data_IF_565776062743
#
_entry.id   IF_565776062743
#
_cell.length_a   1.000
_cell.length_b   1.000
_cell.length_c   1.000
_cell.angle_alpha   90.00
_cell.angle_beta   90.00
_cell.angle_gamma   90.00
#
_symmetry.space_group_name_H-M   'P 1'
#
loop_
_entity.id
_entity.type
_entity.pdbx_description
1 polymer ?
#
# COMPACT_ATOMS: atom_id res chain seq x y z
N UNK A 1 -20.67 12.41 20.39
CA UNK A 1 -20.12 12.16 19.57
C UNK A 1 -20.19 12.91 18.21
N UNK A 2 -19.22 13.03 16.96
CA UNK A 2 -19.13 13.82 15.64
C UNK A 2 -19.92 13.35 15.03
N UNK A 3 -20.95 14.66 14.58
CA UNK A 3 -21.89 13.71 13.53
C UNK A 3 -21.63 13.66 12.42
N UNK A 4 -20.55 14.07 11.40
CA UNK A 4 -19.68 13.60 10.59
C UNK A 4 -19.08 11.91 11.03
N UNK A 5 -18.25 12.10 12.04
CA UNK A 5 -17.94 10.35 12.30
C UNK A 5 -18.75 9.52 12.73
N UNK A 6 -20.12 9.71 12.89
CA UNK A 6 -21.01 9.31 13.19
C UNK A 6 -21.49 8.24 11.90
N UNK A 7 -21.31 9.11 10.63
CA UNK A 7 -21.52 8.59 9.36
C UNK A 7 -20.08 8.43 8.71
N UNK A 8 -19.37 7.94 9.08
CA UNK A 8 -18.55 7.15 8.54
C UNK A 8 -18.16 5.74 8.88
N UNK A 9 -18.07 4.81 8.16
CA UNK A 9 -17.98 2.87 8.71
C UNK A 9 -16.52 2.89 8.30
N UNK A 10 -15.76 3.54 8.06
CA UNK A 10 -14.32 2.80 8.03
C UNK A 10 -13.86 3.56 6.63
N UNK A 11 -12.78 2.93 5.78
CA UNK A 11 -11.94 3.53 4.90
C UNK A 11 -12.57 3.17 4.01
N UNK A 12 -12.78 3.49 2.55
CA UNK A 12 -13.47 2.80 1.47
C UNK A 12 -12.08 2.45 0.46
N UNK A 13 -11.49 3.43 0.11
CA UNK A 13 -10.24 3.37 -0.26
C UNK A 13 -9.40 4.24 -0.44
N UNK A 14 -8.10 3.23 -1.15
CA UNK A 14 -7.12 4.53 -1.32
C UNK A 14 -6.86 4.92 -2.38
N UNK A 15 -6.96 6.32 -2.99
CA UNK A 15 -6.41 6.68 -4.63
C UNK A 15 -5.34 6.66 -4.90
N UNK A 16 -4.38 6.40 -5.98
CA UNK A 16 -3.17 6.27 -6.36
C UNK A 16 -3.16 6.86 -7.77
N UNK A 17 -2.83 8.33 -8.39
CA UNK A 17 -2.31 8.02 -9.74
C UNK A 17 -1.76 7.67 -10.26
N UNK A 18 -1.37 6.97 -11.35
CA UNK A 18 -0.45 5.97 -12.35
C UNK A 18 -0.20 6.48 -13.23
N UNK A 19 1.41 6.66 -14.06
CA UNK A 19 1.79 6.72 -15.11
C UNK A 19 1.71 5.35 -15.77
N UNK A 20 1.41 4.29 -15.39
CA UNK A 20 1.54 2.54 -15.89
C UNK A 20 0.63 2.09 -15.15
N UNK A 21 -0.63 1.82 -15.55
CA UNK A 21 -1.38 1.08 -14.80
C UNK A 21 -0.70 -0.64 -15.06
N UNK A 22 0.09 -0.98 -15.93
CA UNK A 22 0.31 -2.65 -16.20
C UNK A 22 1.49 -2.54 -15.27
N UNK A 23 2.68 -1.53 -14.67
CA UNK A 23 3.23 -1.98 -13.38
C UNK A 23 2.62 -1.89 -12.34
N UNK A 24 1.71 -0.94 -11.97
CA UNK A 24 1.32 -0.32 -10.98
C UNK A 24 0.15 -2.24 -10.32
N UNK A 25 -0.40 -2.57 -11.52
CA UNK A 25 -0.92 -4.15 -11.09
C UNK A 25 -0.39 -5.04 -11.04
N UNK A 26 1.04 -5.51 -11.42
CA UNK A 26 2.08 -6.37 -11.46
C UNK A 26 2.77 -6.13 -10.03
N UNK A 27 3.34 -4.84 -9.59
CA UNK A 27 3.56 -4.89 -8.17
C UNK A 27 2.37 -4.87 -7.06
N UNK A 28 1.21 -4.65 -6.82
CA UNK A 28 0.56 -4.88 -6.19
C UNK A 28 -0.25 -6.34 -6.17
N UNK A 29 -0.53 -7.11 -7.04
CA UNK A 29 -0.80 -8.30 -7.00
C UNK A 29 0.36 -9.41 -6.71
N UNK A 30 1.94 -9.07 -7.27
CA UNK A 30 2.88 -9.44 -6.44
C UNK A 30 3.35 -9.90 -4.86
N UNK A 31 2.28 -8.64 -4.36
CA UNK A 31 1.71 -8.55 -2.81
C UNK A 31 0.79 -9.38 -2.19
N UNK A 32 0.27 -9.92 -3.19
CA UNK A 32 -1.42 -10.99 -2.75
C UNK A 32 -2.75 -9.93 -2.84
N UNK A 33 -1.96 -8.56 -3.88
CA UNK A 33 -3.45 -7.81 -4.09
C UNK A 33 -4.42 -8.21 -4.98
N UNK A 34 -5.56 -8.37 -5.06
CA UNK A 34 -6.77 -9.08 -6.30
C UNK A 34 -6.93 -8.09 -7.34
N UNK A 35 -7.43 -8.22 -8.20
CA UNK A 35 -8.35 -7.14 -9.45
C UNK A 35 -9.62 -7.42 -8.97
N UNK A 36 -10.03 -6.51 -8.28
CA UNK A 36 -12.04 -6.69 -7.86
C UNK A 36 -12.80 -6.10 -8.85
N UNK A 37 -12.03 -4.51 -9.64
CA UNK A 37 -12.82 -4.36 -10.86
C UNK A 37 -11.97 -3.73 -11.88
N UNK A 38 -12.66 -3.66 -12.97
CA UNK A 38 -11.75 -2.51 -13.81
C UNK A 38 -12.79 -1.91 -14.94
N UNK A 39 -12.56 -0.78 -15.19
CA UNK A 39 -13.55 0.29 -15.32
C UNK A 39 -12.75 1.38 -16.45
N UNK A 40 -13.31 1.69 -17.68
CA UNK A 40 -12.88 2.90 -17.97
C UNK A 40 -13.87 4.02 -17.90
N UNK A 41 -13.00 5.19 -17.04
CA UNK A 41 -13.53 6.45 -17.24
C UNK A 41 -13.34 7.36 -18.08
N UNK A 42 -13.86 7.40 -19.60
CA UNK A 42 -13.50 8.90 -20.22
C UNK A 42 -12.28 8.45 -20.74
N UNK A 43 -11.71 6.98 -21.05
CA UNK A 43 -10.63 6.71 -21.97
C UNK A 43 -9.68 6.62 -20.60
N UNK A 44 -9.82 6.92 -18.98
CA UNK A 44 -8.65 6.62 -18.31
C UNK A 44 -8.87 5.13 -17.93
N UNK A 45 -8.18 4.71 -17.58
CA UNK A 45 -7.66 3.44 -16.58
C UNK A 45 -8.40 3.76 -15.60
N UNK A 46 -9.21 2.55 -14.90
CA UNK A 46 -9.35 3.03 -13.36
C UNK A 46 -9.24 1.28 -12.74
N UNK A 47 -8.34 0.78 -12.03
CA UNK A 47 -8.27 -0.37 -11.35
C UNK A 47 -8.33 -0.80 -9.93
N UNK A 48 -9.53 -1.41 -9.30
CA UNK A 48 -9.40 -1.81 -7.58
C UNK A 48 -8.73 -2.69 -7.19
N UNK A 49 -7.95 -2.65 -6.50
CA UNK A 49 -7.13 -4.10 -6.12
C UNK A 49 -7.58 -4.26 -4.27
N UNK A 50 -7.54 -5.20 -4.14
CA UNK A 50 -8.03 -5.74 -2.82
C UNK A 50 -7.18 -6.62 -2.10
N UNK A 51 -6.76 -6.39 -0.91
CA UNK A 51 -6.46 -7.21 0.05
C UNK A 51 -7.01 -7.09 1.66
N UNK A 52 -6.91 -8.24 1.86
CA UNK A 52 -7.62 -8.07 3.47
C UNK A 52 -8.02 -6.56 4.09
N UNK A 53 -9.28 -5.91 3.61
CA UNK A 53 -9.97 -4.92 3.73
C UNK A 53 -9.28 -3.59 3.34
N UNK A 54 -7.79 -3.66 2.57
CA UNK A 54 -7.21 -2.29 1.89
C UNK A 54 -8.03 -2.35 1.04
N UNK A 55 -8.50 -1.50 0.49
CA UNK A 55 -8.84 -0.97 -1.44
C UNK A 55 -8.05 -0.29 -1.64
N UNK A 56 -7.32 -0.76 -2.99
CA UNK A 56 -6.71 0.63 -3.68
C UNK A 56 -7.50 0.98 -4.87
N UNK A 57 -7.94 2.46 -5.25
CA UNK A 57 -8.54 2.61 -6.79
C UNK A 57 -7.05 2.94 -7.47
N UNK A 58 -6.15 2.15 -7.95
CA UNK A 58 -5.27 2.93 -9.24
C UNK A 58 -5.95 3.53 -10.49
N UNK A 59 -5.61 4.35 -10.87
CA UNK A 59 -6.34 5.65 -12.04
C UNK A 59 -4.88 5.87 -12.84
N UNK A 60 -5.20 5.42 -13.95
CA UNK A 60 -3.76 6.26 -15.11
C UNK A 60 -4.68 7.37 -15.73
N UNK A 61 -4.11 8.69 -15.01
CA UNK A 61 -4.05 9.92 -15.38
C UNK A 61 -2.37 10.70 -15.75
N UNK A 62 -1.82 9.84 -15.79
CA UNK A 62 -0.20 10.31 -16.31
C UNK A 62 0.37 11.69 -15.44
N UNK A 63 -0.11 11.46 -14.06
CA UNK A 63 0.23 12.66 -13.31
C UNK A 63 0.74 11.78 -11.53
N UNK A 64 1.26 10.99 -11.54
CA UNK A 64 2.14 10.46 -10.69
C UNK A 64 3.33 11.34 -10.21
N UNK A 65 3.28 11.45 -9.35
CA UNK A 65 4.68 12.49 -8.74
C UNK A 65 5.98 11.84 -8.69
N UNK A 66 5.52 10.02 -8.51
CA UNK A 66 6.97 9.73 -8.48
C UNK A 66 7.65 9.80 -7.02
N UNK A 67 6.89 10.60 -6.03
CA UNK A 67 7.70 10.18 -4.90
C UNK A 67 6.27 10.20 -3.77
N UNK A 68 6.37 10.14 -2.28
CA UNK A 68 5.26 10.22 -1.36
C UNK A 68 4.65 11.50 -1.32
N UNK A 69 3.33 11.84 -1.29
CA UNK A 69 2.51 12.60 -1.39
C UNK A 69 2.52 13.32 0.28
N UNK A 70 1.13 13.90 0.58
CA UNK A 70 0.93 14.29 1.73
C UNK A 70 0.52 13.56 2.59
N UNK A 71 0.00 11.98 2.12
CA UNK A 71 -0.03 11.45 2.87
C UNK A 71 1.42 10.24 2.46
N UNK A 72 2.02 9.87 3.35
CA UNK A 72 3.71 9.96 3.42
C UNK A 72 3.79 8.18 2.72
N UNK A 73 2.93 7.62 3.01
CA UNK A 73 3.04 5.63 3.38
C UNK A 73 1.49 4.94 3.24
N UNK A 74 1.23 3.97 3.58
CA UNK A 74 0.38 3.28 3.92
C UNK A 74 1.37 2.28 4.12
N UNK A 75 0.48 1.57 5.19
CA UNK A 75 1.44 0.30 6.56
C UNK A 75 0.24 -0.49 6.27
N UNK A 76 0.95 -1.64 6.13
CA UNK A 76 -0.16 -3.10 5.53
C UNK A 76 0.55 -3.96 6.95
N UNK A 77 -0.42 -4.60 7.62
CA UNK A 77 -0.51 -5.17 9.28
C UNK A 77 0.00 -6.79 8.99
N UNK A 78 1.17 -6.81 9.60
CA UNK A 78 1.37 -8.22 9.19
C UNK A 78 2.01 -9.12 10.90
N UNK A 79 1.57 -10.78 10.88
CA UNK A 79 1.40 -11.18 12.08
C UNK A 79 2.77 -11.65 12.43
N UNK A 80 3.51 -11.54 10.63
CA UNK A 80 5.20 -12.24 11.21
C UNK A 80 5.90 -11.20 10.24
N UNK A 81 6.65 -10.32 11.21
CA UNK A 81 7.44 -9.22 10.40
C UNK A 81 8.49 -10.03 9.48
N UNK A 82 9.06 -10.85 10.34
CA UNK A 82 10.57 -11.46 9.46
C UNK A 82 10.30 -12.61 8.29
N UNK A 83 8.92 -13.33 8.50
CA UNK A 83 8.49 -13.70 7.08
C UNK A 83 7.68 -12.87 6.23
N UNK A 84 7.42 -11.77 6.78
CA UNK A 84 7.39 -10.37 5.57
C UNK A 84 7.86 -10.14 4.98
N UNK A 85 9.93 -9.74 5.69
CA UNK A 85 10.72 -9.09 5.08
C UNK A 85 11.73 -10.43 4.14
N UNK A 86 11.26 -11.87 4.43
CA UNK A 86 11.72 -12.59 3.47
C UNK A 86 11.63 -13.26 2.10
N UNK A 87 9.80 -12.78 2.47
CA UNK A 87 8.92 -13.25 1.32
C UNK A 87 9.33 -12.02 0.33
N UNK A 88 8.77 -10.40 0.60
CA UNK A 88 9.23 -9.28 0.07
C UNK A 88 11.11 -9.17 -0.38
N UNK A 89 12.21 -10.02 -0.05
CA UNK A 89 12.93 -9.70 -0.91
C UNK A 89 13.50 -11.01 -1.60
N UNK A 90 12.63 -12.33 -1.58
CA UNK A 90 12.67 -13.35 -2.53
C UNK A 90 11.82 -13.05 -3.58
N UNK A 91 10.96 -12.00 -3.35
CA UNK A 91 10.00 -11.58 -4.64
C UNK A 91 10.87 -10.07 -5.41
N UNK A 92 12.30 -9.88 -4.82
CA UNK A 92 13.11 -8.95 -5.44
C UNK A 92 13.10 -7.40 -5.28
N UNK A 93 12.28 -7.14 -4.49
CA UNK A 93 12.23 -5.99 -4.08
C UNK A 93 12.92 -5.51 -2.95
N UNK A 94 13.87 -4.44 -3.10
CA UNK A 94 14.78 -3.93 -1.99
C UNK A 94 13.84 -2.98 -0.72
N UNK A 95 14.48 -3.43 0.56
CA UNK A 95 13.85 -2.74 1.20
C UNK A 95 14.80 -1.40 1.67
N UNK A 96 13.51 -0.47 2.05
CA UNK A 96 14.49 1.21 2.34
C UNK A 96 15.29 0.79 3.73
N UNK A 97 15.45 0.10 4.34
CA UNK A 97 15.97 -0.03 5.91
C UNK A 97 17.18 -1.52 5.14
N UNK A 98 18.55 -1.86 5.65
CA UNK A 98 18.90 -2.64 5.56
C UNK A 98 18.51 -3.52 6.55
N UNK A 99 18.00 -3.53 7.57
CA UNK A 99 17.53 -4.84 8.04
C UNK A 99 15.97 -4.07 8.82
N UNK A 100 15.10 -4.88 9.41
CA UNK A 100 14.06 -4.89 10.09
C UNK A 100 14.11 -3.83 11.29
N UNK A 101 13.38 -2.50 11.42
CA UNK A 101 13.66 -1.95 12.20
C UNK A 101 12.20 -2.24 13.83
N UNK A 102 12.61 -1.63 14.77
CA UNK A 102 11.70 -2.11 15.85
C UNK A 102 11.89 -0.32 16.58
N UNK A 103 10.57 0.14 16.98
CA UNK A 103 10.07 1.54 17.80
C UNK A 103 9.53 0.88 18.91
N UNK A 104 9.70 1.66 19.73
CA UNK A 104 9.05 1.85 20.97
C UNK A 104 7.72 2.19 20.99
N UNK A 105 6.88 2.37 20.05
CA UNK A 105 5.61 2.25 19.55
C UNK A 105 4.45 1.52 19.99
N UNK A 106 3.40 1.70 20.95
CA UNK A 106 2.34 0.69 21.32
C UNK A 106 3.06 0.08 22.71
N UNK A 107 2.18 -0.70 23.15
CA UNK A 107 2.59 -1.40 24.95
C UNK A 107 4.41 -1.89 24.42
N UNK A 108 4.51 -2.65 23.20
CA UNK A 108 5.82 -3.52 23.37
C UNK A 108 6.29 -3.12 21.94
N UNK A 109 6.23 -2.29 20.77
CA UNK A 109 6.98 -1.51 20.43
C UNK A 109 6.17 -1.94 18.90
N UNK A 110 7.10 -1.88 17.88
CA UNK A 110 6.60 -1.98 16.26
C UNK A 110 7.95 -2.45 15.53
N UNK A 111 7.98 -3.82 15.19
CA UNK A 111 8.68 -3.66 13.74
C UNK A 111 8.36 -3.53 12.77
N UNK A 112 9.42 -3.10 11.84
CA UNK A 112 8.74 -2.15 10.50
C UNK A 112 9.67 -2.75 9.39
N UNK A 113 9.36 -2.40 8.24
CA UNK A 113 9.94 -2.16 6.75
C UNK A 113 9.36 -1.90 6.00
N UNK A 114 10.32 -0.71 5.24
CA UNK A 114 9.45 -0.41 3.66
C UNK A 114 9.66 -0.46 2.22
N UNK A 115 9.01 -1.46 1.80
CA UNK A 115 9.41 -1.08 0.05
C UNK A 115 8.95 0.33 -0.75
N UNK A 116 9.42 0.53 -1.91
CA UNK A 116 8.74 1.42 -3.20
C UNK A 116 7.88 0.89 -3.79
N UNK A 117 6.51 1.48 -4.27
CA UNK A 117 6.19 1.47 -5.48
C UNK A 117 6.82 1.91 -6.89
N UNK A 118 5.88 1.32 -8.17
CA UNK A 118 6.20 1.67 -8.81
C UNK A 118 5.98 3.73 -9.43
N UNK A 119 5.18 4.38 -8.54
CA UNK A 119 4.83 5.47 -8.83
C UNK A 119 5.22 6.21 -7.34
N UNK A 120 6.30 5.77 -6.93
CA UNK A 120 7.40 6.19 -5.71
C UNK A 120 6.52 6.28 -4.64
N UNK A 121 5.20 5.36 -4.56
CA UNK A 121 4.72 5.10 -3.42
C UNK A 121 5.31 4.45 -2.44
N UNK A 122 5.07 4.54 -0.56
CA UNK A 122 5.91 4.09 0.17
C UNK A 122 4.88 2.88 0.33
N UNK A 123 5.33 1.86 0.62
CA UNK A 123 4.39 0.62 1.56
C UNK A 123 5.09 -0.04 2.27
N UNK A 124 4.57 0.26 3.84
CA UNK A 124 5.42 -0.65 4.90
C UNK A 124 4.86 -1.33 4.83
N UNK A 125 4.95 -2.60 5.43
CA UNK A 125 4.95 -3.84 6.76
C UNK A 125 5.11 -3.57 7.98
N UNK A 126 4.40 -3.38 8.55
CA UNK A 126 4.43 -3.32 9.70
C UNK A 126 3.91 -4.66 11.27
N UNK A 127 4.58 -5.10 12.33
CA UNK A 127 3.83 -5.39 13.41
C UNK A 127 3.74 -5.29 14.59
N UNK A 128 2.67 -4.82 15.03
CA UNK A 128 2.67 -4.54 16.15
C UNK A 128 3.03 -5.78 17.20
N UNK A 129 4.11 -5.11 18.24
CA UNK A 129 4.52 -6.53 18.87
C UNK A 129 3.80 -6.71 20.39
#
# INVERSE_FOLDING_TARGET
>A
MNEIGARVTGLQHIGLPTNDMEATLAFYQSLGFTLAHRADNEGEKVCFLQLAGVCIEAYQNGKAVGKPGAIDHIALDVDDIQAAWDAVRAAGYQTREPAIRTLPFWERGVSFFNIQGPNGETVEFGQIL
#
